data_IF_282333200517
#
_entry.id   IF_282333200517
#
_cell.length_a   1.000
_cell.length_b   1.000
_cell.length_c   1.000
_cell.angle_alpha   90.00
_cell.angle_beta   90.00
_cell.angle_gamma   90.00
#
_symmetry.space_group_name_H-M   'P 1'
#
loop_
_entity.id
_entity.type
_entity.pdbx_description
1 polymer ?
#
# COMPACT_ATOMS: atom_id res chain seq x y z
N UNK A 1 -21.74 -22.01 -38.38
CA UNK A 1 -21.47 -20.83 -37.55
C UNK A 1 -22.67 -20.49 -36.47
N UNK A 2 -22.71 -20.89 -35.81
CA UNK A 2 -24.04 -20.59 -35.22
C UNK A 2 -23.79 -18.73 -34.61
N UNK A 3 -25.17 -18.32 -34.29
CA UNK A 3 -24.72 -17.00 -33.80
C UNK A 3 -24.58 -16.74 -32.61
N UNK A 4 -23.62 -16.50 -31.73
CA UNK A 4 -23.72 -15.75 -30.20
C UNK A 4 -24.50 -14.02 -30.18
N UNK A 5 -25.44 -14.47 -30.38
CA UNK A 5 -26.33 -13.40 -29.54
C UNK A 5 -26.47 -13.53 -28.22
N UNK A 6 -25.98 -13.05 -27.50
CA UNK A 6 -26.04 -12.31 -25.86
C UNK A 6 -27.44 -12.51 -25.51
N UNK A 7 -28.06 -13.94 -25.75
CA UNK A 7 -28.71 -14.00 -24.70
C UNK A 7 -28.76 -13.77 -23.04
N UNK A 8 -28.96 -12.52 -22.98
CA UNK A 8 -29.87 -11.98 -21.25
C UNK A 8 -31.08 -13.11 -21.32
N UNK A 9 -31.14 -13.71 -20.14
CA UNK A 9 -32.92 -14.67 -20.85
C UNK A 9 -33.39 -14.35 -19.74
N UNK A 10 -34.02 -12.39 -19.91
CA UNK A 10 -35.40 -12.03 -19.00
C UNK A 10 -35.80 -11.70 -19.69
N UNK A 11 -36.40 -12.35 -21.21
CA UNK A 11 -37.60 -11.60 -21.90
C UNK A 11 -38.86 -12.92 -22.29
N UNK A 12 -38.61 -13.73 -21.35
CA UNK A 12 -39.57 -15.13 -21.59
C UNK A 12 -40.35 -15.26 -20.31
N UNK A 13 -40.17 -14.51 -19.43
CA UNK A 13 -41.23 -14.52 -18.27
C UNK A 13 -42.60 -14.10 -18.85
N UNK A 14 -43.91 -14.59 -18.64
CA UNK A 14 -45.10 -14.01 -19.35
C UNK A 14 -45.81 -13.17 -18.14
N UNK A 15 -44.96 -11.86 -18.60
CA UNK A 15 -45.56 -10.82 -18.03
C UNK A 15 -46.98 -10.36 -17.87
N UNK A 16 -47.91 -10.33 -17.21
CA UNK A 16 -49.07 -10.37 -17.32
C UNK A 16 -49.99 -9.51 -17.51
N UNK A 17 -49.40 -8.01 -17.57
CA UNK A 17 -49.39 -6.47 -17.88
C UNK A 17 -49.22 -6.32 -19.65
N UNK A 18 -49.84 -5.72 -19.85
CA UNK A 18 -49.24 -5.06 -21.38
C UNK A 18 -49.14 -4.24 -21.25
N UNK A 19 -48.80 -3.06 -20.19
CA UNK A 19 -48.51 -2.07 -19.69
C UNK A 19 -47.35 -1.57 -19.57
N UNK A 20 -46.71 -2.86 -18.61
CA UNK A 20 -45.59 -3.11 -18.40
C UNK A 20 -44.39 -3.72 -19.46
N UNK A 21 -45.39 -4.79 -20.09
CA UNK A 21 -44.88 -5.14 -21.87
C UNK A 21 -43.77 -4.27 -22.46
N UNK A 22 -45.33 -3.01 -22.96
CA UNK A 22 -44.99 -1.74 -23.61
C UNK A 22 -43.85 -0.90 -23.09
N UNK A 23 -43.92 -0.60 -21.39
CA UNK A 23 -42.54 -0.04 -20.65
C UNK A 23 -41.01 -1.09 -21.13
N UNK A 24 -41.44 -2.28 -20.74
CA UNK A 24 -39.83 -2.90 -21.00
C UNK A 24 -39.50 -3.06 -22.22
N UNK A 25 -40.63 -2.95 -23.45
CA UNK A 25 -39.73 -2.78 -24.91
C UNK A 25 -39.64 -1.29 -25.63
N UNK A 26 -39.91 -0.19 -24.62
CA UNK A 26 -39.66 0.67 -24.85
C UNK A 26 -38.00 0.99 -24.56
N UNK A 27 -37.92 0.56 -23.11
CA UNK A 27 -36.40 0.52 -22.81
C UNK A 27 -35.82 -0.29 -23.23
N UNK A 28 -35.50 -1.41 -23.82
CA UNK A 28 -35.09 -2.24 -24.80
C UNK A 28 -34.78 -1.82 -26.02
N UNK A 29 -35.84 -1.05 -26.51
CA UNK A 29 -35.60 -0.32 -27.88
C UNK A 29 -34.89 0.50 -27.65
N UNK A 30 -35.09 1.63 -26.50
CA UNK A 30 -34.16 3.23 -25.68
C UNK A 30 -32.52 2.25 -26.11
N UNK A 31 -32.53 1.21 -25.06
CA UNK A 31 -31.34 0.82 -24.74
C UNK A 31 -30.31 0.30 -26.56
N UNK A 32 -30.97 -0.22 -27.01
CA UNK A 32 -30.63 -0.51 -28.32
C UNK A 32 -30.27 0.58 -29.66
N UNK A 33 -30.69 1.60 -29.29
CA UNK A 33 -31.01 2.93 -30.22
C UNK A 33 -29.50 3.79 -29.33
N UNK A 34 -29.34 3.55 -28.01
CA UNK A 34 -28.05 4.66 -26.99
C UNK A 34 -27.20 3.47 -27.21
N UNK A 35 -26.94 2.03 -27.58
CA UNK A 35 -25.91 1.45 -27.83
C UNK A 35 -25.45 1.53 -29.64
N UNK A 36 -26.54 2.15 -30.26
CA UNK A 36 -25.94 2.76 -31.62
C UNK A 36 -24.70 4.16 -32.04
N UNK A 37 -24.66 4.70 -30.79
CA UNK A 37 -23.48 5.76 -30.27
C UNK A 37 -22.60 5.57 -29.16
N UNK A 38 -22.25 4.46 -28.56
CA UNK A 38 -21.53 3.58 -27.94
C UNK A 38 -20.95 2.81 -28.81
N UNK A 39 -19.61 2.64 -28.75
CA UNK A 39 -18.46 1.58 -29.18
C UNK A 39 -18.60 0.65 -29.01
N UNK A 40 -18.94 -0.46 -30.27
CA UNK A 40 -19.37 -1.95 -30.16
C UNK A 40 -19.05 -2.49 -28.90
N UNK A 41 -19.71 -3.05 -28.09
CA UNK A 41 -19.66 -3.75 -26.60
C UNK A 41 -18.64 -4.79 -27.24
N UNK A 42 -18.77 -5.52 -28.26
CA UNK A 42 -17.58 -6.16 -28.75
C UNK A 42 -15.78 -5.99 -28.33
N UNK A 43 -16.21 -4.82 -28.91
CA UNK A 43 -14.58 -3.74 -29.00
C UNK A 43 -14.15 -3.23 -27.62
N UNK A 44 -15.33 -2.99 -26.76
CA UNK A 44 -15.10 -2.46 -25.08
C UNK A 44 -13.70 -4.02 -24.84
N UNK A 45 -15.25 -5.35 -24.70
CA UNK A 45 -14.78 -6.45 -24.30
C UNK A 45 -13.16 -6.41 -24.56
N UNK A 46 -12.97 -6.52 -25.78
CA UNK A 46 -11.44 -7.09 -26.50
C UNK A 46 -10.79 -5.97 -25.76
N UNK A 47 -10.79 -4.74 -25.51
CA UNK A 47 -10.14 -3.50 -25.58
C UNK A 47 -10.25 -4.26 -23.28
N UNK A 48 -10.73 -3.75 -22.99
CA UNK A 48 -10.52 -4.71 -21.19
C UNK A 48 -9.68 -6.40 -21.16
N UNK A 49 -9.93 -6.85 -22.30
CA UNK A 49 -9.24 -8.24 -22.65
C UNK A 49 -7.50 -8.14 -22.49
N UNK A 50 -7.28 -7.24 -23.43
CA UNK A 50 -6.19 -6.47 -23.50
C UNK A 50 -5.40 -5.83 -22.58
N UNK A 51 -6.41 -4.85 -21.47
CA UNK A 51 -5.86 -4.15 -20.56
C UNK A 51 -5.52 -4.73 -19.42
N UNK A 52 -6.19 -5.84 -19.14
CA UNK A 52 -6.33 -7.19 -18.15
C UNK A 52 -4.93 -8.01 -18.82
N UNK A 53 -4.28 -8.14 -19.62
CA UNK A 53 -3.46 -9.06 -20.33
C UNK A 53 -2.05 -8.38 -19.84
N UNK A 54 -1.74 -7.27 -20.42
CA UNK A 54 -1.27 -6.18 -20.02
C UNK A 54 -0.82 -5.78 -18.41
N UNK A 55 -2.14 -5.76 -17.47
CA UNK A 55 -1.63 -5.29 -16.15
C UNK A 55 -1.06 -7.04 -15.75
N UNK A 56 -1.37 -7.86 -15.71
CA UNK A 56 -0.78 -9.37 -15.60
C UNK A 56 0.56 -9.61 -16.17
N UNK A 57 0.89 -8.78 -17.05
CA UNK A 57 2.46 -9.09 -17.70
C UNK A 57 3.49 -8.30 -16.86
N UNK A 58 2.70 -6.97 -16.65
CA UNK A 58 3.20 -5.68 -15.49
C UNK A 58 3.53 -6.63 -14.45
N UNK A 59 2.58 -6.95 -13.87
CA UNK A 59 2.62 -7.79 -12.42
C UNK A 59 3.57 -8.75 -12.35
N UNK A 60 3.74 -9.77 -13.49
CA UNK A 60 4.63 -10.68 -13.56
C UNK A 60 6.36 -9.91 -13.79
N UNK A 61 6.55 -9.04 -14.33
CA UNK A 61 8.00 -8.21 -14.52
C UNK A 61 7.94 -7.61 -13.36
N UNK A 62 7.49 -7.18 -12.48
CA UNK A 62 7.44 -6.05 -11.22
C UNK A 62 7.58 -7.58 -10.07
N UNK A 63 7.55 -8.90 -9.88
CA UNK A 63 7.66 -10.00 -9.17
C UNK A 63 8.50 -10.53 -9.72
N UNK A 64 9.16 -10.60 -10.75
CA UNK A 64 10.35 -11.59 -11.31
C UNK A 64 11.47 -10.20 -10.89
N UNK A 65 11.62 -9.28 -10.83
CA UNK A 65 12.23 -8.18 -10.70
C UNK A 65 12.51 -7.86 -9.23
N UNK A 66 11.45 -8.24 -8.16
CA UNK A 66 11.32 -8.40 -6.85
C UNK A 66 11.85 -9.52 -6.54
N UNK A 67 12.09 -10.80 -6.55
CA UNK A 67 12.92 -11.80 -6.71
C UNK A 67 13.97 -12.21 -6.88
N UNK A 68 14.61 -10.59 -7.87
CA UNK A 68 16.06 -10.53 -8.16
C UNK A 68 16.73 -9.73 -7.33
N UNK A 69 15.82 -8.86 -6.45
CA UNK A 69 16.43 -8.00 -6.28
C UNK A 69 16.62 -8.73 -4.10
N UNK A 70 15.79 -10.21 -4.24
CA UNK A 70 15.59 -10.58 -2.78
C UNK A 70 16.83 -11.58 -3.23
N UNK A 71 17.56 -11.71 -3.85
CA UNK A 71 18.64 -12.65 -4.64
C UNK A 71 18.16 -13.92 -5.18
N UNK A 72 17.07 -14.41 -5.41
CA UNK A 72 16.47 -15.33 -5.67
C UNK A 72 16.08 -15.39 -7.45
N UNK A 73 15.91 -16.34 -8.22
CA UNK A 73 15.49 -16.62 -9.81
C UNK A 73 16.81 -16.29 -10.22
N UNK A 74 17.68 -15.98 -9.61
CA UNK A 74 19.04 -15.27 -10.90
C UNK A 74 19.88 -16.28 -11.80
N UNK A 75 19.29 -17.82 -11.76
CA UNK A 75 19.87 -18.31 -13.29
C UNK A 75 20.10 -18.04 -14.40
N UNK A 76 19.06 -17.02 -14.71
CA UNK A 76 18.78 -16.62 -16.24
C UNK A 76 19.44 -14.98 -16.17
N UNK A 77 20.20 -14.44 -15.21
CA UNK A 77 20.47 -13.36 -14.90
C UNK A 77 22.15 -13.08 -15.85
N UNK A 78 22.79 -11.65 -16.41
CA UNK A 78 23.17 -11.94 -17.35
C UNK A 78 24.29 -11.20 -16.01
N UNK A 79 25.80 -11.55 -16.37
CA UNK A 79 26.72 -10.15 -15.37
C UNK A 79 26.24 -9.03 -15.27
N UNK A 80 25.66 -8.21 -16.34
CA UNK A 80 25.21 -7.03 -16.07
C UNK A 80 24.36 -6.82 -15.21
N UNK A 81 22.76 -7.33 -15.04
CA UNK A 81 22.02 -7.32 -14.77
C UNK A 81 22.20 -8.20 -12.90
N UNK A 82 23.16 -8.75 -13.05
CA UNK A 82 23.85 -9.33 -11.38
C UNK A 82 24.29 -8.06 -11.12
N UNK A 83 25.23 -7.13 -11.36
CA UNK A 83 25.90 -6.16 -11.31
C UNK A 83 24.70 -4.41 -11.03
N UNK A 84 23.60 -4.48 -12.21
CA UNK A 84 22.90 -3.76 -11.35
C UNK A 84 21.85 -3.92 -10.42
N UNK A 85 21.80 -5.09 -10.47
CA UNK A 85 21.17 -5.81 -8.67
C UNK A 85 21.63 -5.17 -7.24
N UNK A 86 23.04 -5.68 -7.58
CA UNK A 86 23.93 -5.66 -6.51
C UNK A 86 23.98 -3.98 -6.28
N UNK A 87 24.04 -2.99 -6.89
CA UNK A 87 24.36 -1.71 -6.94
C UNK A 87 22.98 -1.24 -6.65
N UNK A 88 22.13 -1.53 -6.64
CA UNK A 88 20.92 -1.04 -6.53
C UNK A 88 20.28 -1.53 -5.10
N UNK A 89 20.65 -3.05 -4.39
CA UNK A 89 20.75 -3.42 -2.79
C UNK A 89 21.69 -2.68 -2.12
N UNK A 90 22.78 -2.01 -2.77
CA UNK A 90 24.28 -1.69 -1.93
C UNK A 90 23.41 -0.46 -1.87
N UNK A 91 23.19 0.26 -2.36
CA UNK A 91 22.27 1.81 -2.38
C UNK A 91 21.22 2.06 -1.42
N UNK A 92 19.88 1.55 -1.53
CA UNK A 92 19.22 1.09 -0.65
C UNK A 92 19.74 0.74 0.86
N UNK A 93 20.76 -0.31 0.89
CA UNK A 93 20.97 -0.53 2.63
C UNK A 93 21.70 0.85 3.13
N UNK A 94 22.37 1.42 2.10
CA UNK A 94 23.07 2.58 2.35
C UNK A 94 22.23 3.54 3.28
N UNK A 95 21.54 3.70 2.23
CA UNK A 95 20.33 4.98 2.42
C UNK A 95 19.46 4.08 4.18
N UNK A 96 19.08 3.30 4.24
CA UNK A 96 18.21 2.67 5.37
C UNK A 96 19.30 2.16 6.14
N UNK A 97 20.95 1.85 6.25
CA UNK A 97 21.94 1.91 7.27
C UNK A 97 21.90 3.82 7.85
N UNK A 98 21.99 4.56 6.87
CA UNK A 98 21.88 6.38 7.54
C UNK A 98 20.65 6.70 8.09
N UNK A 99 19.61 6.12 7.46
CA UNK A 99 18.34 6.70 8.63
C UNK A 99 18.04 5.96 9.92
N UNK A 100 18.71 4.61 10.07
CA UNK A 100 18.33 3.77 10.91
C UNK A 100 19.38 4.59 12.26
N UNK A 101 21.17 4.83 11.78
CA UNK A 101 21.78 5.58 12.43
C UNK A 101 21.34 6.71 12.76
N UNK A 102 20.86 7.81 11.78
CA UNK A 102 20.29 8.92 12.41
C UNK A 102 19.54 8.70 13.70
N UNK A 103 18.24 7.86 13.36
CA UNK A 103 16.90 7.93 14.61
C UNK A 103 17.69 7.20 15.46
N UNK A 104 18.30 6.67 15.46
CA UNK A 104 18.93 6.07 16.74
C UNK A 104 19.95 6.93 17.69
N UNK A 105 20.65 7.82 16.87
CA UNK A 105 21.80 8.96 17.14
C UNK A 105 20.91 9.99 18.19
N UNK A 106 19.76 10.01 17.08
CA UNK A 106 18.57 11.10 17.95
C UNK A 106 18.34 10.86 19.68
N UNK A 107 17.93 9.60 19.21
CA UNK A 107 17.09 8.66 20.50
C UNK A 107 18.46 8.80 21.82
N UNK A 108 19.40 8.62 21.34
CA UNK A 108 20.35 8.36 22.04
C UNK A 108 20.86 9.89 22.95
N UNK A 109 20.46 10.85 21.79
CA UNK A 109 21.08 12.10 22.58
C UNK A 109 19.88 12.54 23.20
N UNK A 110 18.61 12.34 23.41
CA UNK A 110 17.59 12.49 23.90
C UNK A 110 17.34 11.69 25.58
N UNK A 111 17.88 10.48 25.58
CA UNK A 111 17.72 10.07 26.62
C UNK A 111 19.38 10.40 27.16
N UNK A 112 20.41 11.13 26.90
CA UNK A 112 21.26 11.34 27.52
C UNK A 112 20.62 13.16 28.15
N UNK A 113 20.34 13.44 27.21
CA UNK A 113 19.90 15.00 28.01
C UNK A 113 18.22 14.22 29.23
N UNK A 114 17.80 13.81 28.99
CA UNK A 114 16.89 12.83 30.50
C UNK A 114 17.60 12.96 31.49
N UNK A 115 18.82 11.97 31.31
CA UNK A 115 19.36 11.22 32.25
C UNK A 115 19.74 12.33 33.32
N UNK A 116 20.79 13.41 32.36
CA UNK A 116 21.06 14.35 33.27
C UNK A 116 20.48 14.98 34.06
N UNK A 117 19.09 15.52 33.40
CA UNK A 117 17.97 16.21 34.22
C UNK A 117 17.60 15.42 35.44
N UNK A 118 17.52 14.36 35.15
CA UNK A 118 16.88 13.36 35.93
C UNK A 118 18.06 13.11 37.41
N UNK A 119 19.22 13.31 37.34
CA UNK A 119 20.38 13.50 37.74
C UNK A 119 20.52 14.96 38.80
N UNK A 120 20.17 16.11 38.43
CA UNK A 120 20.46 16.81 38.56
C UNK A 120 19.20 17.19 39.18
N UNK A 121 18.05 16.42 39.34
CA UNK A 121 17.23 16.80 39.58
C UNK A 121 16.97 16.09 41.32
N UNK A 122 17.37 14.86 41.31
CA UNK A 122 17.80 13.48 42.41
C UNK A 122 19.03 14.55 43.38
N UNK A 123 19.90 14.82 42.73
CA UNK A 123 20.69 15.64 43.53
C UNK A 123 20.23 16.88 44.54
N UNK A 124 18.82 17.63 43.60
CA UNK A 124 18.64 18.60 43.94
C UNK A 124 17.86 18.22 45.45
N UNK A 125 17.27 17.20 45.54
CA UNK A 125 16.15 16.62 45.88
C UNK A 125 16.76 15.79 47.24
N UNK A 126 17.89 15.22 47.03
CA UNK A 126 18.96 14.78 48.03
C UNK A 126 19.19 16.04 49.17
N UNK A 127 19.75 17.21 48.53
CA UNK A 127 20.42 18.16 49.24
C UNK A 127 18.81 18.57 50.24
N UNK A 128 17.91 18.81 49.80
CA UNK A 128 17.03 19.06 50.21
C UNK A 128 16.31 18.49 51.84
N UNK A 129 16.49 17.43 51.23
CA UNK A 129 16.62 15.85 52.41
C UNK A 129 17.09 16.40 53.66
N UNK A 130 18.65 16.56 52.98
CA UNK A 130 19.34 16.83 54.01
C UNK A 130 19.24 17.93 54.96
N UNK A 131 18.90 19.15 54.23
CA UNK A 131 18.66 20.41 54.63
C UNK A 131 17.47 19.95 55.98
N UNK A 132 16.10 19.06 55.48
CA UNK A 132 15.18 19.24 56.27
C UNK A 132 15.42 18.53 57.43
N UNK A 133 16.60 17.42 57.40
CA UNK A 133 16.52 16.75 58.66
C UNK A 133 17.20 17.72 59.66
N UNK A 134 18.48 18.33 59.49
CA UNK A 134 19.42 19.49 60.08
C UNK A 134 18.63 20.37 60.96
N UNK A 135 17.61 20.98 59.91
CA UNK A 135 16.23 21.45 60.79
C UNK A 135 15.68 21.01 61.87
N UNK A 136 14.95 19.74 61.72
CA UNK A 136 14.02 19.31 62.61
C UNK A 136 14.93 18.55 63.89
N UNK A 137 16.30 18.22 63.37
CA UNK A 137 17.02 18.38 65.07
C UNK A 137 17.75 19.65 65.91
N UNK A 138 17.43 20.85 65.04
CA UNK A 138 17.55 21.87 66.05
C UNK A 138 16.83 22.51 66.48
N UNK A 139 15.22 22.20 65.96
CA UNK A 139 14.31 22.41 66.80
C UNK A 139 14.31 21.82 68.09
N UNK A 140 14.47 20.42 67.71
CA UNK A 140 13.96 19.19 69.14
C UNK A 140 15.21 19.53 70.34
N UNK A 141 16.21 20.73 69.85
CA UNK A 141 17.13 21.38 71.09
C UNK A 141 16.66 22.62 71.81
#
# INVERSE_FOLDING_TARGET
>A
MPNNACSIPVLDLPLRNKSMQETIKHYVRQARTTNKELKDPEQYIQQWKVEVADMAKKIELLESYRWKLLGENLESCSIGDLHEIENQVERSLTTIRGRKYQVLSEQIEQLKEKEKTLRERNEALLRRVESSFEEDVEKEK
#
